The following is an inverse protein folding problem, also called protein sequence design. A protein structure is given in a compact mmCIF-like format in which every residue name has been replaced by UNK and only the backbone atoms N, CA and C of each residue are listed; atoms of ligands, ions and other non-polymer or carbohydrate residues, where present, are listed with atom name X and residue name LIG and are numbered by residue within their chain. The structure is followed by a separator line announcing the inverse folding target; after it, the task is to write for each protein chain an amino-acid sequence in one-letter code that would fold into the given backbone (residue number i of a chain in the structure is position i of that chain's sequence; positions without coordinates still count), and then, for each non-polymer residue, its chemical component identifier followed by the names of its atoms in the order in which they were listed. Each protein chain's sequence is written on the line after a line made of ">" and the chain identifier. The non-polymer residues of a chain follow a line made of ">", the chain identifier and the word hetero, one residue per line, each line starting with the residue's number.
data_IF_240734272747
#
_entry.id   IF_240734272747
#
_cell.length_a   1.000
_cell.length_b   1.000
_cell.length_c   1.000
_cell.angle_alpha   90.00
_cell.angle_beta   90.00
_cell.angle_gamma   90.00
#
_symmetry.space_group_name_H-M   'P 1'
#
loop_
_entity.id
_entity.type
_entity.pdbx_description
1 polymer ?
#
# COMPACT_ATOMS: atom_id res chain seq x y z
N UNK A 1 3.97 -29.64 6.77
CA UNK A 1 4.52 -28.38 6.93
C UNK A 1 3.58 -27.71 7.29
N UNK A 2 3.64 -26.70 8.80
CA UNK A 2 2.77 -25.46 9.16
C UNK A 2 2.95 -24.45 8.83
N UNK A 3 1.88 -23.73 8.26
CA UNK A 3 1.79 -22.20 8.02
C UNK A 3 1.49 -21.28 9.14
N UNK A 4 2.25 -21.19 9.73
CA UNK A 4 1.70 -20.36 11.09
C UNK A 4 1.15 -18.47 10.94
N UNK A 5 1.20 -17.90 11.67
CA UNK A 5 1.35 -16.64 11.64
C UNK A 5 2.63 -15.83 11.61
N UNK A 6 3.36 -15.07 10.31
CA UNK A 6 4.45 -14.96 10.98
C UNK A 6 4.68 -13.63 11.96
N UNK A 7 6.07 -13.85 12.20
CA UNK A 7 6.15 -12.62 12.90
C UNK A 7 6.44 -11.64 12.72
N UNK A 8 6.74 -10.35 13.36
CA UNK A 8 7.36 -8.92 12.71
C UNK A 8 8.12 -8.81 11.25
N UNK A 9 8.92 -9.46 11.57
CA UNK A 9 10.00 -9.89 10.55
C UNK A 9 9.37 -10.37 9.50
N UNK A 10 8.66 -11.14 9.33
CA UNK A 10 8.30 -12.09 8.43
C UNK A 10 6.58 -11.17 8.19
N UNK A 11 6.34 -10.67 8.69
CA UNK A 11 5.08 -9.60 7.96
C UNK A 11 5.77 -8.23 7.58
N UNK A 12 7.01 -8.13 7.61
CA UNK A 12 7.66 -6.82 7.20
C UNK A 12 8.05 -7.22 5.71
N UNK A 13 8.68 -8.78 5.62
CA UNK A 13 9.06 -9.11 4.50
C UNK A 13 7.62 -9.55 3.27
N UNK A 14 7.08 -9.69 4.15
CA UNK A 14 5.24 -9.87 3.18
C UNK A 14 5.18 -8.55 2.73
N UNK A 15 5.25 -7.79 3.50
CA UNK A 15 4.75 -6.15 3.20
C UNK A 15 6.02 -4.94 2.07
N UNK A 16 7.04 -5.70 1.79
CA UNK A 16 8.07 -5.60 1.17
C UNK A 16 7.69 -6.19 -0.14
N UNK A 17 7.13 -7.79 -0.22
CA UNK A 17 7.31 -7.88 -1.50
C UNK A 17 5.81 -7.34 -1.90
N UNK A 18 5.03 -7.27 -0.92
CA UNK A 18 3.77 -6.85 -1.57
C UNK A 18 3.43 -4.96 -2.05
N UNK A 19 4.39 -4.76 -1.99
CA UNK A 19 4.91 -3.42 -1.99
C UNK A 19 5.68 -3.08 -2.89
N UNK A 20 7.17 -3.64 -3.92
CA UNK A 20 7.70 -3.94 -4.53
C UNK A 20 7.85 -3.04 -5.96
N UNK A 21 6.25 -3.05 -6.55
CA UNK A 21 5.92 -2.49 -7.30
C UNK A 21 4.57 -1.09 -7.35
N UNK A 22 4.52 -1.11 -5.98
CA UNK A 22 4.01 0.12 -5.91
C UNK A 22 4.88 1.48 -5.80
N UNK A 23 4.67 2.42 -5.85
CA UNK A 23 5.38 3.79 -5.90
C UNK A 23 4.79 4.42 -4.50
N UNK A 24 5.99 3.92 -3.61
CA UNK A 24 5.66 4.75 -2.30
C UNK A 24 6.22 5.77 -1.95
N UNK A 25 5.62 6.51 -1.48
CA UNK A 25 6.67 8.01 -0.86
C UNK A 25 7.63 7.77 0.22
N UNK A 26 8.86 8.65 0.24
CA UNK A 26 9.77 8.71 1.25
C UNK A 26 9.21 8.45 2.47
N UNK A 27 8.27 8.87 3.43
CA UNK A 27 7.41 9.00 4.34
C UNK A 27 7.08 7.25 4.64
N UNK A 28 6.68 6.43 4.17
CA UNK A 28 6.11 5.30 3.90
C UNK A 28 7.39 4.50 4.96
N UNK A 29 7.11 3.86 6.32
CA UNK A 29 7.75 2.98 7.00
C UNK A 29 7.08 1.85 6.92
N UNK A 30 7.77 1.02 6.54
CA UNK A 30 6.70 -0.50 6.36
C UNK A 30 7.68 -1.01 7.92
N UNK A 31 8.41 -1.10 8.47
CA UNK A 31 9.14 -1.70 9.74
C UNK A 31 7.55 -1.16 10.69
N UNK A 32 7.18 0.05 11.04
CA UNK A 32 6.11 0.38 11.50
C UNK A 32 5.32 -0.11 11.35
N UNK A 33 4.51 -0.25 9.97
CA UNK A 33 3.29 -0.84 9.82
C UNK A 33 3.16 -2.47 10.52
N UNK A 34 4.93 -3.12 9.87
CA UNK A 34 5.03 -4.54 10.76
C UNK A 34 4.47 -5.11 12.05
N UNK A 35 5.20 -3.68 13.10
CA UNK A 35 4.91 -3.81 14.35
C UNK A 35 3.12 -3.45 14.82
N UNK A 36 3.10 -2.82 14.26
CA UNK A 36 1.00 -2.38 14.36
C UNK A 36 0.53 -3.73 13.78
N UNK A 37 0.81 -4.26 13.00
CA UNK A 37 -0.45 -5.59 12.34
C UNK A 37 -0.21 -7.10 13.36
N UNK A 38 0.11 -6.42 14.13
CA UNK A 38 0.51 -7.65 15.02
C UNK A 38 -0.76 -8.94 14.53
N UNK A 39 -0.40 -10.21 14.70
CA UNK A 39 -1.49 -11.31 14.54
C UNK A 39 -2.24 -11.27 12.58
N UNK A 40 -1.57 -10.20 11.57
CA UNK A 40 -2.04 -10.03 10.71
C UNK A 40 -1.43 -11.37 10.02
N UNK A 41 -1.85 -12.46 8.97
CA UNK A 41 -1.03 -13.09 7.41
C UNK A 41 -1.17 -12.38 6.84
N UNK A 42 -0.43 -13.41 5.45
CA UNK A 42 -0.06 -12.52 4.65
C UNK A 42 -1.66 -12.01 3.29
N UNK A 43 -2.08 -13.02 3.66
CA UNK A 43 -3.49 -12.80 2.82
C UNK A 43 -4.22 -11.40 3.66
N UNK A 44 -4.01 -10.76 4.96
CA UNK A 44 -4.28 -9.29 5.46
C UNK A 44 -3.43 -8.39 5.13
N UNK A 45 -2.28 -8.43 5.56
CA UNK A 45 -1.08 -7.40 4.63
C UNK A 45 -1.07 -7.30 3.38
N UNK A 46 -1.22 -8.30 2.33
CA UNK A 46 -1.85 -8.40 0.45
C UNK A 46 -2.70 -6.84 1.12
N UNK A 47 -3.99 -7.40 1.52
CA UNK A 47 -5.31 -6.79 1.37
C UNK A 47 -4.67 -5.18 2.04
N UNK A 48 -4.18 -4.70 3.23
CA UNK A 48 -4.04 -3.67 3.90
C UNK A 48 -2.89 -2.69 2.71
N UNK A 49 -2.37 -3.64 1.89
CA UNK A 49 -1.42 -2.67 0.58
C UNK A 49 -2.03 -2.44 -0.19
N UNK A 50 -3.20 -3.23 -0.62
CA UNK A 50 -4.14 -2.78 -2.02
C UNK A 50 -4.91 -1.95 -1.85
N UNK A 51 -5.62 -1.67 -0.40
CA UNK A 51 -6.57 -0.99 0.04
C UNK A 51 -5.93 0.96 0.42
N UNK A 52 -4.39 0.87 1.04
CA UNK A 52 -3.49 1.67 0.60
C UNK A 52 -3.72 2.59 -0.25
N UNK A 53 -3.47 1.29 -1.74
CA UNK A 53 -3.04 1.74 -3.21
C UNK A 53 -4.89 2.46 -3.19
N UNK A 54 -5.39 2.01 -3.01
CA UNK A 54 -6.49 2.38 -3.43
C UNK A 54 -7.59 3.58 -2.95
N UNK A 55 -6.82 3.83 -1.33
CA UNK A 55 -7.22 4.75 -0.71
C UNK A 55 -6.25 6.06 -1.69
N UNK A 56 -5.08 5.77 -1.59
CA UNK A 56 -4.16 7.07 -2.83
C UNK A 56 -4.56 7.58 -3.83
N UNK A 57 -5.23 6.65 -4.83
CA UNK A 57 -6.12 6.64 -5.76
C UNK A 57 -7.51 7.54 -5.33
N UNK A 58 -8.14 7.27 -4.94
CA UNK A 58 -9.46 7.43 -4.09
C UNK A 58 -9.11 9.04 -3.98
N UNK A 59 -7.73 9.78 -3.30
CA UNK A 59 -7.64 11.24 -2.70
C UNK A 59 -7.57 11.57 -4.17
N UNK A 60 -6.90 11.14 -5.37
CA UNK A 60 -6.78 11.65 -6.71
C UNK A 60 -7.70 11.86 -7.84
N UNK A 61 -8.97 10.88 -7.19
CA UNK A 61 -9.90 10.81 -8.53
C UNK A 61 -10.93 11.88 -8.45
N UNK A 62 -10.74 12.70 -7.40
CA UNK A 62 -11.64 14.04 -7.61
C UNK A 62 -10.97 15.19 -8.53
N UNK A 63 -9.59 14.55 -9.14
CA UNK A 63 -9.02 15.46 -10.55
C UNK A 63 -8.98 14.60 -10.85
N UNK A 64 -10.04 13.43 -11.42
CA UNK A 64 -10.07 12.62 -12.44
C UNK A 64 -11.20 12.87 -12.77
N UNK A 65 -11.42 13.14 -14.04
CA UNK A 65 -12.04 13.32 -15.02
C UNK A 65 -12.67 11.80 -15.51
N UNK A 66 -13.89 11.04 -15.23
CA UNK A 66 -14.15 9.80 -15.90
C UNK A 66 -14.71 9.54 -17.10
N UNK A 67 -15.07 10.47 -17.50
CA UNK A 67 -15.77 11.16 -18.95
C UNK A 67 -14.33 11.20 -19.54
N UNK A 68 -13.08 11.25 -19.55
CA UNK A 68 -11.81 11.77 -19.95
C UNK A 68 -11.43 10.36 -20.16
N UNK A 69 -10.97 10.15 -21.70
CA UNK A 69 -10.42 8.75 -21.85
C UNK A 69 -9.14 8.98 -21.80
N UNK A 70 -8.39 9.81 -20.55
CA UNK A 70 -7.27 9.56 -20.93
C UNK A 70 -6.91 10.33 -19.54
N UNK A 71 -5.90 10.05 -18.57
CA UNK A 71 -5.43 10.93 -17.20
C UNK A 71 -4.13 11.23 -17.33
N UNK A 72 -4.44 12.94 -16.69
CA UNK A 72 -2.95 13.67 -17.37
C UNK A 72 -1.59 13.00 -16.51
N UNK A 73 -0.86 12.88 -17.67
CA UNK A 73 0.41 12.30 -17.20
C UNK A 73 1.05 12.91 -15.96
N UNK A 74 1.04 14.32 -15.42
CA UNK A 74 1.63 14.57 -14.49
C UNK A 74 0.81 14.26 -13.04
N UNK A 75 -0.12 14.05 -13.17
CA UNK A 75 -1.27 13.53 -12.31
C UNK A 75 -0.78 12.02 -12.06
N UNK A 76 -0.90 10.93 -12.83
CA UNK A 76 -0.21 9.97 -13.05
C UNK A 76 1.38 9.46 -12.05
N UNK A 77 2.36 10.69 -12.58
CA UNK A 77 3.79 10.88 -11.84
C UNK A 77 3.37 11.07 -10.75
N UNK A 78 2.32 11.79 -10.14
CA UNK A 78 2.19 12.18 -8.63
C UNK A 78 1.42 11.81 -7.67
N UNK A 79 0.94 10.21 -8.46
CA UNK A 79 0.19 8.98 -7.51
C UNK A 79 1.99 8.62 -6.62
N UNK A 80 1.34 8.67 -5.36
CA UNK A 80 2.07 7.50 -4.72
C UNK A 80 1.64 7.41 -3.53
N UNK A 81 1.61 6.27 -2.76
CA UNK A 81 1.10 5.71 -1.48
C UNK A 81 2.20 6.37 -0.43
N UNK A 82 1.46 7.18 0.11
CA UNK A 82 1.85 7.93 1.37
C UNK A 82 1.47 6.87 2.96
N UNK A 83 2.58 7.62 3.42
CA UNK A 83 2.29 6.59 5.03
C UNK A 83 0.81 6.87 5.83
N UNK A 84 -0.01 8.09 5.46
CA UNK A 84 -1.06 8.25 5.79
C UNK A 84 -2.35 7.37 4.97
N UNK A 85 -2.02 6.61 4.00
CA UNK A 85 -2.68 5.72 3.08
C UNK A 85 -2.94 4.45 3.48
N UNK A 86 -2.20 4.24 5.03
CA UNK A 86 -1.71 2.64 5.57
C UNK A 86 -2.64 3.10 6.93
N UNK A 87 -2.62 4.36 7.09
CA UNK A 87 -3.40 4.51 8.94
C UNK A 87 -4.85 4.12 8.49
#
# INVERSE_FOLDING_TARGET
>A
IDIGIPDSTGRLEILQIHTKNMKLSDDVDLEQISTETHGHVGADLAALCSEAALQAIRKKMTLIDLEDDSIDADLLNSMAVTMDDFK
#
